data_IF_324293849816
#
_entry.id   IF_324293849816
#
_cell.length_a   1.000
_cell.length_b   1.000
_cell.length_c   1.000
_cell.angle_alpha   90.00
_cell.angle_beta   90.00
_cell.angle_gamma   90.00
#
_symmetry.space_group_name_H-M   'P 1'
#
loop_
_entity.id
_entity.type
_entity.pdbx_description
1 polymer ?
#
# COMPACT_ATOMS: atom_id res chain seq x y z
N UNK A 1 -22.10 -4.42 9.64
CA UNK A 1 -20.69 -4.37 10.43
C UNK A 1 -19.43 -4.34 9.42
N UNK A 2 -19.62 -3.15 8.85
CA UNK A 2 -18.33 -3.24 7.55
C UNK A 2 -17.56 -2.45 8.21
N UNK A 3 -15.87 -3.23 8.32
CA UNK A 3 -14.77 -2.26 8.84
C UNK A 3 -14.14 -1.76 8.01
N UNK A 4 -14.77 -0.97 7.66
CA UNK A 4 -14.02 0.73 6.87
C UNK A 4 -12.37 0.64 7.90
N UNK A 5 -11.64 1.05 7.10
CA UNK A 5 -10.66 1.90 7.79
C UNK A 5 -11.19 2.77 8.48
N UNK A 6 -12.11 2.90 9.73
CA UNK A 6 -12.94 4.13 9.91
C UNK A 6 -12.09 5.18 10.71
N UNK A 7 -10.85 5.07 10.45
CA UNK A 7 -9.75 6.08 11.29
C UNK A 7 -9.14 6.53 9.97
N UNK A 8 -8.75 6.35 9.00
CA UNK A 8 -8.29 7.11 7.51
C UNK A 8 -8.85 7.18 6.50
N UNK A 9 -9.04 8.09 5.74
CA UNK A 9 -9.94 8.74 4.79
C UNK A 9 -9.70 9.75 3.94
N UNK A 10 -9.99 9.62 2.46
CA UNK A 10 -10.10 10.93 1.57
C UNK A 10 -11.88 11.21 1.86
N UNK A 11 -12.31 12.61 1.71
CA UNK A 11 -13.38 13.07 2.22
C UNK A 11 -14.08 13.72 0.72
N UNK A 12 -14.50 13.43 -0.19
CA UNK A 12 -14.73 14.01 -1.67
C UNK A 12 -15.57 14.97 -1.34
N UNK A 13 -16.74 15.18 -0.21
CA UNK A 13 -17.12 16.27 -0.20
C UNK A 13 -16.96 18.00 0.12
N UNK A 14 -15.57 17.15 1.42
CA UNK A 14 -14.77 18.58 1.90
C UNK A 14 -13.65 18.67 1.29
N UNK A 15 -13.03 17.54 0.32
CA UNK A 15 -11.85 17.66 -0.22
C UNK A 15 -10.83 17.58 0.84
N UNK A 16 -11.35 16.83 1.76
CA UNK A 16 -10.19 16.71 3.04
C UNK A 16 -9.76 15.64 3.31
N UNK A 17 -7.97 14.89 3.68
CA UNK A 17 -7.96 14.01 4.26
C UNK A 17 -8.08 13.98 5.72
N UNK A 18 -8.92 12.90 6.09
CA UNK A 18 -8.51 13.02 8.03
C UNK A 18 -8.00 11.31 8.22
N UNK A 19 -6.97 11.59 8.70
CA UNK A 19 -6.16 10.58 9.92
C UNK A 19 -6.57 10.59 11.08
N UNK A 20 -7.01 9.54 11.62
CA UNK A 20 -7.29 9.64 12.84
C UNK A 20 -5.86 8.98 14.01
N UNK A 21 -6.35 9.65 15.39
CA UNK A 21 -5.26 8.68 16.28
C UNK A 21 -5.53 7.39 16.61
N UNK A 22 -6.67 7.09 16.40
CA UNK A 22 -7.14 6.09 16.69
C UNK A 22 -6.72 4.73 15.65
N UNK A 23 -6.51 5.40 14.23
CA UNK A 23 -5.77 3.96 13.41
C UNK A 23 -4.28 4.06 14.12
N UNK A 24 -3.59 5.03 14.13
CA UNK A 24 -2.08 4.96 14.98
C UNK A 24 -2.34 4.07 16.19
N UNK A 25 -2.78 4.22 17.30
CA UNK A 25 -2.95 3.07 18.54
C UNK A 25 -3.53 2.08 18.12
N UNK A 26 -4.16 1.61 17.06
CA UNK A 26 -4.60 0.16 16.31
C UNK A 26 -3.42 -0.02 15.68
N UNK A 27 -2.69 0.17 14.80
CA UNK A 27 -1.41 0.03 14.29
C UNK A 27 0.05 -0.63 14.90
N UNK A 28 -0.11 0.52 16.23
CA UNK A 28 1.14 0.33 17.32
C UNK A 28 0.65 -0.89 18.20
N UNK A 29 -0.73 -1.21 18.57
CA UNK A 29 -0.84 -2.64 18.79
C UNK A 29 -0.57 -3.44 18.53
N UNK A 30 -1.33 -3.73 17.23
CA UNK A 30 -1.26 -4.90 16.56
C UNK A 30 0.57 -5.16 16.21
N UNK A 31 1.02 -4.24 15.83
CA UNK A 31 3.07 -4.21 15.81
C UNK A 31 3.44 -4.86 17.30
N UNK A 32 2.59 -4.22 18.65
CA UNK A 32 3.38 -4.61 19.41
C UNK A 32 2.85 -6.26 19.73
N UNK A 33 1.60 -6.37 19.58
CA UNK A 33 0.92 -7.91 19.57
C UNK A 33 2.08 -8.87 18.60
N UNK A 34 1.70 -8.38 17.60
CA UNK A 34 2.77 -9.07 16.91
C UNK A 34 4.15 -8.95 17.10
N UNK A 35 5.09 -8.07 18.23
CA UNK A 35 6.31 -8.61 18.63
C UNK A 35 7.50 -7.51 17.77
N UNK A 36 6.96 -6.89 17.18
CA UNK A 36 7.58 -5.54 16.55
C UNK A 36 8.98 -4.91 17.53
N UNK A 37 10.30 -5.43 17.26
CA UNK A 37 11.06 -4.63 18.00
C UNK A 37 11.02 -2.87 18.02
N UNK A 38 9.89 -2.09 17.13
CA UNK A 38 9.94 -1.09 17.57
C UNK A 38 7.97 -0.79 16.93
N UNK A 39 6.99 -0.56 17.37
CA UNK A 39 5.85 -1.25 17.39
C UNK A 39 5.49 0.26 17.00
N UNK A 40 6.09 1.47 17.60
CA UNK A 40 5.38 2.86 17.66
C UNK A 40 5.94 3.25 15.70
N UNK A 41 7.10 2.95 15.83
CA UNK A 41 7.67 3.49 14.63
C UNK A 41 7.53 2.82 13.27
N UNK A 42 6.84 1.16 13.59
CA UNK A 42 6.28 0.59 12.67
C UNK A 42 4.73 1.42 12.29
N UNK A 43 4.23 1.85 13.43
CA UNK A 43 2.55 2.25 13.31
C UNK A 43 2.66 3.74 12.73
N UNK A 44 4.18 4.09 12.64
CA UNK A 44 4.41 5.45 12.08
C UNK A 44 4.48 5.19 10.44
N UNK A 45 5.12 4.38 10.10
CA UNK A 45 5.67 3.95 8.86
C UNK A 45 4.15 3.45 8.14
N UNK A 46 3.31 2.40 8.77
CA UNK A 46 2.05 2.26 8.20
C UNK A 46 0.76 3.42 7.83
N UNK A 47 1.44 4.37 8.93
CA UNK A 47 0.66 5.45 9.13
C UNK A 47 1.00 6.18 7.50
N UNK A 48 2.21 6.42 7.25
CA UNK A 48 2.47 7.27 6.22
C UNK A 48 2.21 6.63 4.96
N UNK A 49 2.38 4.93 4.87
CA UNK A 49 1.81 4.73 3.38
C UNK A 49 0.07 4.69 2.91
N UNK A 50 -0.63 4.78 4.34
CA UNK A 50 -1.82 4.66 4.33
C UNK A 50 -2.30 6.44 3.87
N UNK A 51 -1.50 7.23 4.53
CA UNK A 51 -1.38 8.41 3.73
C UNK A 51 -1.72 8.39 2.11
N UNK A 52 -0.39 7.98 1.95
CA UNK A 52 -0.34 7.75 0.37
C UNK A 52 -1.09 6.87 -0.47
N UNK A 53 -1.89 5.94 0.48
CA UNK A 53 -2.96 5.24 0.02
C UNK A 53 -4.69 6.52 0.46
N UNK A 54 -4.65 7.16 1.06
CA UNK A 54 -5.88 8.05 0.72
C UNK A 54 -5.33 9.07 -0.08
N UNK A 55 -4.19 9.98 -0.27
CA UNK A 55 -3.83 10.14 -1.39
C UNK A 55 -4.43 9.88 -3.20
N UNK A 56 -4.22 8.26 -2.96
CA UNK A 56 -4.83 7.38 -4.18
C UNK A 56 -6.04 8.39 -4.63
N UNK A 57 -7.13 7.84 -3.39
CA UNK A 57 -8.38 8.29 -3.48
C UNK A 57 -8.81 9.98 -3.94
N UNK A 58 -7.87 10.44 -3.26
CA UNK A 58 -7.80 11.96 -3.73
C UNK A 58 -7.35 12.70 -5.35
N UNK A 59 -6.42 12.37 -5.55
CA UNK A 59 -6.53 11.93 -6.98
C UNK A 59 -6.75 11.48 -8.09
N UNK A 60 -7.52 10.80 -7.71
CA UNK A 60 -8.65 10.04 -8.68
C UNK A 60 -10.03 10.95 -8.47
N UNK A 61 -10.32 11.23 -7.51
CA UNK A 61 -11.43 12.06 -7.59
C UNK A 61 -11.38 13.99 -7.81
N UNK A 62 -10.86 14.27 -7.52
CA UNK A 62 -9.99 15.53 -7.89
C UNK A 62 -10.11 15.94 -9.28
N UNK A 63 -9.27 15.03 -10.03
CA UNK A 63 -9.05 14.88 -11.57
C UNK A 63 -9.90 13.95 -12.49
N UNK A 64 -10.77 13.51 -11.92
CA UNK A 64 -11.88 12.40 -12.44
C UNK A 64 -11.07 11.31 -13.21
N UNK A 65 -10.16 11.11 -12.37
CA UNK A 65 -8.95 9.77 -13.07
C UNK A 65 -9.78 8.47 -14.06
N UNK A 66 -9.61 8.10 -14.78
CA UNK A 66 -10.22 6.47 -15.13
C UNK A 66 -9.89 5.93 -14.46
N UNK A 67 -10.29 5.10 -13.61
CA UNK A 67 -10.13 3.77 -13.25
C UNK A 67 -10.53 2.29 -13.25
N UNK A 68 -9.64 1.33 -13.91
CA UNK A 68 -10.45 0.49 -14.34
C UNK A 68 -10.30 -1.22 -13.05
N UNK A 69 -9.33 -0.68 -12.35
CA UNK A 69 -9.39 -1.83 -10.72
C UNK A 69 -10.13 -1.84 -9.34
N UNK A 70 -10.24 -2.41 -8.08
CA UNK A 70 -10.91 -1.55 -7.57
C UNK A 70 -10.07 -0.81 -6.65
N UNK A 71 -11.21 -0.11 -6.30
CA UNK A 71 -10.90 1.58 -5.52
C UNK A 71 -9.84 1.03 -4.99
N UNK A 72 -10.14 0.60 -3.52
CA UNK A 72 -8.73 0.43 -2.93
C UNK A 72 -7.23 -0.49 -3.51
N UNK A 73 -7.67 -1.34 -4.05
CA UNK A 73 -6.20 -1.83 -5.22
C UNK A 73 -5.44 -0.93 -5.92
N UNK A 74 -6.13 0.13 -6.30
CA UNK A 74 -5.73 1.34 -7.04
C UNK A 74 -4.98 2.68 -6.22
N UNK A 75 -5.87 2.78 -4.89
CA UNK A 75 -5.44 3.30 -3.77
C UNK A 75 -3.97 2.74 -3.41
N UNK A 76 -4.08 1.54 -3.13
CA UNK A 76 -2.35 0.49 -2.63
C UNK A 76 -1.45 1.22 -4.06
N UNK A 77 -1.87 1.44 -5.35
CA UNK A 77 -0.87 1.56 -6.57
C UNK A 77 -0.36 2.75 -6.28
N UNK A 78 -0.94 3.85 -5.67
CA UNK A 78 -0.40 5.41 -5.18
C UNK A 78 0.41 4.88 -4.68
N UNK A 79 0.18 4.51 -3.34
CA UNK A 79 1.11 4.38 -2.15
C UNK A 79 2.69 3.79 -2.97
N UNK A 80 2.57 2.89 -3.52
CA UNK A 80 3.65 2.31 -4.28
C UNK A 80 4.10 2.96 -5.23
N UNK A 81 3.54 3.52 -5.92
CA UNK A 81 3.68 4.44 -6.90
C UNK A 81 5.06 5.73 -6.44
N UNK A 82 4.20 6.18 -5.16
CA UNK A 82 4.59 7.45 -4.69
C UNK A 82 5.83 7.23 -3.68
N UNK A 83 5.58 6.07 -3.18
CA UNK A 83 6.84 5.59 -2.10
C UNK A 83 7.96 4.71 -2.85
N UNK A 84 7.97 4.14 -4.08
CA UNK A 84 8.65 3.74 -4.53
C UNK A 84 9.55 4.02 -5.86
N UNK A 85 9.94 5.63 -5.64
CA UNK A 85 10.19 6.43 -7.12
C UNK A 85 11.66 6.48 -7.00
N UNK A 86 12.47 5.58 -7.67
CA UNK A 86 14.44 5.55 -7.57
C UNK A 86 14.82 6.97 -7.57
N UNK A 87 15.47 7.25 -6.70
CA UNK A 87 16.68 8.19 -5.92
C UNK A 87 17.70 8.32 -7.52
N UNK A 88 18.74 9.45 -7.29
CA UNK A 88 19.41 9.73 -8.44
C UNK A 88 20.58 9.18 -8.95
N UNK A 89 20.72 7.64 -8.04
CA UNK A 89 21.51 6.10 -8.10
C UNK A 89 20.51 5.14 -8.68
N UNK A 90 19.45 5.27 -9.29
CA UNK A 90 18.66 4.50 -10.06
C UNK A 90 18.00 3.22 -8.77
N UNK A 91 18.17 3.79 -7.75
CA UNK A 91 17.93 2.64 -6.65
C UNK A 91 16.82 3.47 -5.75
N UNK A 92 15.62 2.54 -5.35
CA UNK A 92 14.58 3.21 -4.38
C UNK A 92 15.17 3.33 -2.44
N UNK A 93 14.69 4.18 -2.78
CA UNK A 93 15.29 4.63 -1.13
C UNK A 93 14.82 3.57 -0.16
N UNK A 94 15.47 3.01 0.78
CA UNK A 94 15.16 2.01 1.18
C UNK A 94 14.28 2.22 3.09
N UNK A 95 14.30 3.38 3.31
CA UNK A 95 13.20 4.38 3.98
C UNK A 95 11.94 3.64 3.83
N UNK A 96 12.02 4.32 1.88
CA UNK A 96 10.46 4.33 1.87
C UNK A 96 9.95 3.12 1.12
N UNK A 97 11.01 1.72 1.32
CA UNK A 97 10.39 0.58 1.07
C UNK A 97 9.68 -0.41 2.51
N UNK A 98 10.63 0.15 2.94
CA UNK A 98 10.45 0.05 4.90
C UNK A 98 8.97 0.44 4.88
N UNK A 99 8.57 1.91 4.73
CA UNK A 99 6.96 2.49 4.84
C UNK A 99 6.09 1.54 3.93
N UNK A 100 6.17 1.05 2.91
CA UNK A 100 5.50 0.52 2.18
C UNK A 100 5.18 -0.93 2.98
N UNK A 101 6.55 -1.88 3.35
CA UNK A 101 6.27 -2.92 3.90
C UNK A 101 5.63 -2.87 5.32
N UNK A 102 6.05 -2.00 5.91
CA UNK A 102 4.70 -1.45 7.09
C UNK A 102 3.61 -1.79 7.07
N UNK A 103 2.92 -1.38 5.97
CA UNK A 103 1.13 -1.26 5.63
C UNK A 103 1.17 -3.21 5.00
N UNK A 104 2.16 -3.53 4.27
CA UNK A 104 1.67 -4.86 3.95
C UNK A 104 1.82 -5.81 5.42
N UNK A 105 2.75 -5.63 6.43
CA UNK A 105 2.88 -6.26 7.47
C UNK A 105 1.51 -5.88 8.38
N UNK A 106 1.13 -4.96 8.61
CA UNK A 106 -0.38 -4.37 8.92
C UNK A 106 -0.93 -5.37 8.64
N UNK A 107 -1.38 -5.41 6.99
CA UNK A 107 -2.62 -5.83 6.45
C UNK A 107 -2.25 -7.62 6.89
N UNK A 108 -1.11 -8.16 6.95
CA UNK A 108 -0.90 -9.68 6.86
C UNK A 108 -1.20 -9.92 8.38
N UNK A 109 -0.97 -9.41 9.24
CA UNK A 109 -1.79 -9.21 10.56
C UNK A 109 -3.04 -9.10 10.94
N UNK A 110 -3.63 -8.08 10.20
CA UNK A 110 -5.22 -7.97 9.86
C UNK A 110 -5.94 -9.63 9.25
N UNK A 111 -5.43 -9.79 8.39
CA UNK A 111 -6.19 -10.52 7.81
C UNK A 111 -5.82 -12.11 8.26
N UNK A 112 -4.54 -12.10 9.01
CA UNK A 112 -4.54 -13.20 10.23
C UNK A 112 -5.36 -13.38 11.22
N UNK A 113 -5.60 -11.76 11.82
CA UNK A 113 -6.90 -12.09 12.87
C UNK A 113 -8.29 -11.75 12.49
N UNK A 114 -8.48 -11.93 11.30
CA UNK A 114 -10.02 -12.25 10.55
C UNK A 114 -10.00 -13.59 9.99
N UNK A 115 -9.17 -14.32 10.01
CA UNK A 115 -8.65 -15.39 9.33
C UNK A 115 -9.44 -15.83 8.04
N UNK A 116 -10.09 -16.90 7.93
CA UNK A 116 -10.53 -17.20 6.02
C UNK A 116 -11.50 -16.60 5.37
N UNK A 117 -10.76 -15.96 4.52
CA UNK A 117 -12.10 -15.05 4.21
C UNK A 117 -13.68 -15.46 3.63
N UNK A 118 -14.66 -15.31 4.22
CA UNK A 118 -15.69 -15.32 4.26
C UNK A 118 -16.55 -15.01 2.56
N UNK A 119 -17.92 -15.45 2.52
CA UNK A 119 -18.74 -14.52 1.56
C UNK A 119 -18.86 -12.82 1.65
N UNK A 120 -19.01 -12.29 2.93
CA UNK A 120 -18.75 -10.71 3.46
C UNK A 120 -17.43 -10.34 2.43
N UNK A 121 -16.77 -10.75 2.87
CA UNK A 121 -15.15 -10.63 2.66
C UNK A 121 -14.70 -10.75 0.79
N UNK A 122 -15.66 -11.36 0.54
CA UNK A 122 -15.34 -11.31 -1.04
C UNK A 122 -16.07 -10.45 -1.99
N UNK A 123 -17.07 -10.16 -0.85
CA UNK A 123 -18.16 -9.17 -1.38
C UNK A 123 -17.66 -8.14 -1.25
N UNK A 124 -16.85 -7.54 -0.15
CA UNK A 124 -16.19 -6.47 0.18
C UNK A 124 -15.52 -5.57 -1.00
N UNK A 125 -15.25 -4.22 -0.68
CA UNK A 125 -14.77 -3.19 -1.64
C UNK A 125 -13.46 -3.89 -1.70
N UNK A 126 -13.02 -3.93 -0.64
CA UNK A 126 -11.60 -4.30 -0.46
C UNK A 126 -11.37 -5.57 -0.87
N UNK A 127 -9.66 -5.71 -1.64
CA UNK A 127 -9.81 -6.96 -1.76
C UNK A 127 -9.05 -7.43 -0.76
N UNK A 128 -9.54 -9.56 -0.65
CA UNK A 128 -9.14 -9.76 0.80
C UNK A 128 -7.32 -9.44 1.20
N UNK A 129 -7.19 -9.10 2.50
CA UNK A 129 -5.90 -8.51 2.99
C UNK A 129 -4.68 -9.41 2.03
N UNK A 130 -4.54 -10.33 2.10
CA UNK A 130 -3.72 -10.99 1.75
C UNK A 130 -3.21 -10.89 0.04
N UNK A 131 -4.20 -10.88 -0.35
CA UNK A 131 -4.31 -10.64 -1.33
C UNK A 131 -3.59 -8.88 -2.16
N UNK A 132 -3.67 -7.56 -0.88
CA UNK A 132 -3.22 -6.57 -0.96
C UNK A 132 -1.88 -6.77 -0.38
N UNK A 133 -1.58 -7.73 0.70
CA UNK A 133 -0.24 -8.24 0.91
C UNK A 133 0.87 -8.75 -0.57
N UNK A 134 0.49 -9.57 -1.14
CA UNK A 134 1.48 -10.31 -2.12
C UNK A 134 1.25 -9.23 -3.42
N UNK A 135 0.68 -7.93 -3.48
CA UNK A 135 0.72 -7.04 -4.37
C UNK A 135 1.75 -5.89 -3.98
N UNK A 136 1.61 -5.46 -2.55
CA UNK A 136 2.48 -4.88 -2.30
C UNK A 136 3.93 -5.65 -1.75
N UNK A 137 3.79 -6.54 -1.25
CA UNK A 137 5.61 -7.09 -1.69
C UNK A 137 5.69 -7.61 -3.57
N UNK A 138 4.79 -7.67 -4.27
CA UNK A 138 5.78 -7.74 -5.50
C UNK A 138 5.62 -6.43 -5.90
N UNK A 139 5.53 -5.25 -5.61
CA UNK A 139 5.36 -3.66 -6.29
C UNK A 139 6.73 -3.50 -5.66
N UNK A 140 7.22 -3.83 -4.15
CA UNK A 140 8.34 -3.83 -3.59
C UNK A 140 9.70 -4.25 -4.50
N UNK A 141 9.41 -5.31 -4.41
CA UNK A 141 10.64 -6.17 -5.18
C UNK A 141 10.47 -6.11 -6.39
N UNK A 142 9.38 -5.60 -7.13
CA UNK A 142 9.64 -5.18 -8.66
C UNK A 142 10.32 -3.42 -8.88
N UNK A 143 10.09 -3.12 -8.35
CA UNK A 143 10.96 -1.60 -8.31
C UNK A 143 12.09 -1.26 -7.77
N UNK A 144 12.87 -2.46 -7.05
CA UNK A 144 14.36 -2.49 -7.15
C UNK A 144 14.85 -4.16 -6.88
N UNK A 145 14.94 -5.18 -8.02
CA UNK A 145 14.33 -6.80 -7.57
C UNK A 145 16.00 -7.24 -6.75
N UNK A 146 17.40 -6.08 -7.49
CA UNK A 146 18.66 -6.10 -6.53
C UNK A 146 18.36 -5.65 -5.07
N UNK A 147 17.95 -4.40 -4.87
CA UNK A 147 17.53 -4.03 -3.62
C UNK A 147 16.49 -4.70 -2.42
N UNK A 148 15.56 -4.76 -3.30
CA UNK A 148 15.12 -5.62 -2.47
C UNK A 148 15.03 -6.77 -2.64
N UNK A 149 16.08 -7.77 -2.41
CA UNK A 149 15.84 -9.25 -2.97
C UNK A 149 15.61 -10.02 -1.44
N UNK A 150 15.97 -9.44 -0.55
CA UNK A 150 15.37 -10.28 0.88
C UNK A 150 13.62 -10.61 0.75
N UNK A 151 13.23 -10.23 -0.01
CA UNK A 151 11.50 -9.90 0.09
C UNK A 151 11.48 -12.00 -0.58
N UNK A 152 12.01 -12.07 -1.26
CA UNK A 152 12.17 -13.47 -2.39
C UNK A 152 12.76 -14.21 -1.15
N UNK A 153 14.06 -13.79 -0.79
CA UNK A 153 15.13 -14.97 -0.14
C UNK A 153 14.47 -15.09 1.27
N UNK A 154 13.82 -14.90 1.73
CA UNK A 154 13.78 -14.68 2.98
C UNK A 154 12.01 -15.40 2.96
N UNK A 155 11.30 -15.80 1.57
CA UNK A 155 10.12 -16.08 1.30
C UNK A 155 9.06 -15.50 1.47
N UNK A 156 8.98 -14.65 1.92
CA UNK A 156 7.63 -13.14 1.64
C UNK A 156 6.92 -13.31 0.40
N UNK A 157 7.31 -13.29 -0.36
CA UNK A 157 7.16 -13.65 -1.85
C UNK A 157 7.36 -14.39 -2.65
N UNK A 158 6.57 -15.65 -2.93
CA UNK A 158 6.67 -16.73 -3.64
C UNK A 158 7.69 -16.49 -4.74
N UNK A 159 8.45 -17.40 -5.20
CA UNK A 159 9.21 -16.95 -6.47
C UNK A 159 8.67 -17.24 -7.82
N UNK A 160 7.64 -17.45 -7.90
CA UNK A 160 6.68 -17.73 -8.95
C UNK A 160 6.15 -16.45 -9.10
N UNK A 161 5.41 -15.62 -7.79
CA UNK A 161 4.76 -14.34 -8.09
C UNK A 161 5.71 -13.12 -8.66
N UNK A 162 7.12 -13.90 -8.40
CA UNK A 162 8.26 -12.69 -8.41
C UNK A 162 8.40 -12.50 -9.52
N UNK A 163 8.10 -13.39 -10.64
CA UNK A 163 8.86 -13.69 -12.06
C UNK A 163 8.22 -12.45 -12.77
N UNK A 164 7.33 -11.30 -12.30
CA UNK A 164 6.19 -11.20 -13.38
C UNK A 164 6.34 -9.31 -12.68
N UNK A 165 6.89 -9.52 -11.21
CA UNK A 165 6.73 -7.97 -10.19
C UNK A 165 8.05 -6.89 -11.09
N UNK A 166 8.55 -7.19 -11.65
CA UNK A 166 9.07 -5.81 -11.76
C UNK A 166 8.49 -5.40 -13.12
N UNK A 167 8.03 -6.05 -14.32
CA UNK A 167 6.85 -5.77 -15.13
C UNK A 167 5.26 -5.52 -14.94
N UNK A 168 4.81 -5.38 -13.63
CA UNK A 168 3.61 -5.02 -12.82
C UNK A 168 4.09 -3.53 -12.30
N UNK A 169 5.53 -3.71 -11.60
CA UNK A 169 5.71 -2.07 -11.25
C UNK A 169 5.94 -1.33 -12.08
N UNK A 170 6.67 -1.67 -13.36
CA UNK A 170 6.96 -0.88 -14.78
C UNK A 170 5.31 -0.27 -15.08
N UNK A 171 4.17 -0.77 -14.96
CA UNK A 171 3.06 -0.58 -15.65
C UNK A 171 2.40 0.76 -14.50
N UNK A 172 1.98 0.29 -13.37
CA UNK A 172 2.13 0.77 -12.93
C UNK A 172 2.43 2.09 -12.82
N UNK A 173 3.73 2.37 -12.75
CA UNK A 173 4.84 3.57 -12.87
C UNK A 173 4.52 4.43 -14.16
N UNK A 174 4.19 3.76 -14.98
CA UNK A 174 3.73 4.20 -16.64
C UNK A 174 2.63 4.39 -16.85
N UNK A 175 1.88 4.44 -16.07
CA UNK A 175 -0.20 4.52 -15.72
C UNK A 175 -0.08 5.55 -14.87
N UNK A 176 0.86 5.45 -13.79
CA UNK A 176 0.47 6.76 -12.85
C UNK A 176 1.28 8.17 -13.55
N UNK A 177 2.20 8.37 -13.87
CA UNK A 177 2.82 8.74 -14.93
C UNK A 177 2.08 9.79 -15.96
N UNK A 178 1.51 8.57 -16.53
CA UNK A 178 0.35 8.93 -17.82
C UNK A 178 -1.01 9.59 -17.38
N UNK A 179 -1.45 9.41 -16.07
CA UNK A 179 -3.06 9.60 -16.09
C UNK A 179 -2.53 10.71 -15.34
N UNK A 180 -1.59 11.38 -14.27
CA UNK A 180 -1.28 12.68 -13.77
C UNK A 180 -0.24 13.54 -14.66
N UNK A 181 0.30 13.47 -15.51
CA UNK A 181 0.47 14.21 -16.69
C UNK A 181 -0.12 15.41 -17.34
N UNK A 182 -1.07 15.47 -17.23
CA UNK A 182 -1.97 16.69 -17.73
C UNK A 182 -2.18 17.51 -16.11
N UNK A 183 -1.58 17.03 -15.40
CA UNK A 183 -2.09 17.55 -13.88
C UNK A 183 -0.86 18.42 -13.23
N UNK A 184 -0.12 17.52 -13.80
CA UNK A 184 1.58 18.44 -12.81
C UNK A 184 1.47 19.80 -14.05
N UNK A 185 2.56 20.42 -12.96
CA UNK A 185 2.84 21.68 -13.75
C UNK A 185 4.12 21.96 -13.58
N UNK A 186 5.04 22.60 -14.54
CA UNK A 186 6.59 22.39 -14.95
C UNK A 186 6.83 23.70 -14.26
#
# INVERSE_FOLDING_TARGET
MIVQYQDAYWNPELQQMEMCYEFIDDAEKTFAEGGAPDPLQRAIDATDAVFFHEMGHMVVDIYDLPITGREEDVADQVAAFMLLQPGEDDRVDAESVDVLLAMADLFDMWGQAAGDPDEAAYADVHSPDQVRVYNLLCWAFGADTDGNAVIVDEGWLPEDRAVQCEAEFDQINNSWITLLAPHLKE
#
